data_IF_494203009961
#
_entry.id   IF_494203009961
#
_cell.length_a   1.000
_cell.length_b   1.000
_cell.length_c   1.000
_cell.angle_alpha   90.00
_cell.angle_beta   90.00
_cell.angle_gamma   90.00
#
_symmetry.space_group_name_H-M   'P 1'
#
loop_
_entity.id
_entity.type
_entity.pdbx_description
1 polymer ?
#
# COMPACT_ATOMS: atom_id res chain seq x y z
N UNK A 1 -25.96 31.40 -13.70
CA UNK A 1 -24.51 30.97 -14.76
C UNK A 1 -25.79 30.44 -15.78
N UNK A 2 -26.12 31.24 -16.98
CA UNK A 2 -27.00 30.70 -17.85
C UNK A 2 -26.32 30.97 -19.32
N UNK A 3 -24.79 31.10 -19.40
CA UNK A 3 -24.13 31.13 -20.87
C UNK A 3 -23.11 30.46 -20.23
N UNK A 4 -23.31 29.67 -20.23
CA UNK A 4 -21.88 28.71 -20.46
C UNK A 4 -21.86 27.00 -21.08
N UNK A 5 -21.51 26.86 -22.41
CA UNK A 5 -21.65 25.92 -23.16
C UNK A 5 -20.97 24.70 -22.93
N UNK A 6 -19.81 24.47 -22.06
CA UNK A 6 -19.15 23.75 -21.70
C UNK A 6 -18.03 24.12 -19.96
N UNK A 7 -18.25 23.28 -19.84
CA UNK A 7 -17.29 23.35 -18.40
C UNK A 7 -16.10 21.94 -17.96
N UNK A 8 -14.76 22.08 -18.22
CA UNK A 8 -13.83 21.57 -17.85
C UNK A 8 -12.92 21.09 -16.58
N UNK A 9 -13.44 19.92 -15.65
CA UNK A 9 -12.79 20.44 -14.34
C UNK A 9 -11.74 19.27 -14.41
N UNK A 10 -10.68 19.72 -13.47
CA UNK A 10 -9.47 18.97 -13.42
C UNK A 10 -9.59 19.12 -11.80
N UNK A 11 -8.78 17.71 -10.96
CA UNK A 11 -8.32 17.63 -10.11
C UNK A 11 -7.33 17.79 -9.92
N UNK A 12 -6.27 17.62 -10.91
CA UNK A 12 -4.86 17.86 -10.93
C UNK A 12 -4.40 18.91 -11.64
N UNK A 13 -3.50 20.04 -11.62
CA UNK A 13 -2.41 20.25 -12.26
C UNK A 13 -2.21 19.99 -13.53
N UNK A 14 -2.52 20.58 -14.81
CA UNK A 14 -2.16 20.18 -16.37
C UNK A 14 -2.96 18.37 -16.60
N UNK A 15 -4.06 18.43 -15.49
CA UNK A 15 -5.12 17.36 -16.10
C UNK A 15 -4.59 16.24 -15.43
N UNK A 16 -4.66 14.90 -15.61
CA UNK A 16 -4.30 13.59 -15.55
C UNK A 16 -2.76 13.51 -15.55
N UNK A 17 -2.30 14.16 -16.59
CA UNK A 17 -0.63 14.29 -16.77
C UNK A 17 0.15 14.51 -15.47
N UNK A 18 -0.50 15.51 -14.74
CA UNK A 18 -0.08 15.75 -13.59
C UNK A 18 -0.35 15.14 -12.62
N UNK A 19 -1.04 14.23 -12.24
CA UNK A 19 -1.40 12.86 -11.32
C UNK A 19 -0.49 13.33 -9.93
N UNK A 20 -0.60 12.81 -8.95
CA UNK A 20 0.61 12.40 -8.01
C UNK A 20 1.07 10.98 -8.09
N UNK A 21 0.02 10.34 -8.99
CA UNK A 21 0.62 9.06 -9.33
C UNK A 21 1.08 8.94 -10.45
N UNK A 22 1.34 9.80 -11.51
CA UNK A 22 2.74 9.61 -11.94
C UNK A 22 3.82 9.92 -12.07
N UNK A 23 4.62 8.82 -12.22
CA UNK A 23 6.44 8.25 -12.14
C UNK A 23 7.14 9.70 -13.03
N UNK A 24 6.49 9.92 -13.92
CA UNK A 24 7.26 11.15 -14.57
C UNK A 24 6.71 12.56 -14.45
N UNK A 25 8.23 13.21 -14.43
CA UNK A 25 8.04 14.86 -14.33
C UNK A 25 6.79 15.64 -15.24
N UNK A 26 5.72 16.59 -14.85
CA UNK A 26 4.48 16.82 -15.59
C UNK A 26 4.80 17.45 -16.16
N UNK A 27 6.17 18.03 -16.52
CA UNK A 27 6.19 19.12 -17.75
C UNK A 27 6.84 18.18 -19.11
N UNK A 28 7.89 17.37 -18.72
CA UNK A 28 8.01 16.27 -19.37
C UNK A 28 7.38 15.92 -19.99
N UNK A 29 6.17 14.69 -18.89
CA UNK A 29 5.05 14.20 -19.50
C UNK A 29 3.97 15.10 -20.23
N UNK A 30 3.64 16.09 -19.95
CA UNK A 30 3.33 17.37 -20.91
C UNK A 30 3.83 17.64 -22.19
N UNK A 31 5.05 17.64 -21.93
CA UNK A 31 5.63 17.75 -23.58
C UNK A 31 5.69 16.46 -24.56
N UNK A 32 5.54 15.78 -24.14
CA UNK A 32 5.56 14.27 -25.01
C UNK A 32 4.40 14.64 -25.20
N UNK A 33 3.01 14.72 -24.73
CA UNK A 33 1.27 14.73 -25.00
C UNK A 33 1.58 15.34 -26.30
N UNK A 34 1.97 17.24 -25.67
CA UNK A 34 2.03 17.91 -27.06
C UNK A 34 2.47 17.50 -28.42
N UNK A 35 4.11 16.69 -28.56
CA UNK A 35 4.42 16.52 -29.41
C UNK A 35 3.61 15.01 -30.10
N UNK A 36 2.95 14.23 -29.33
CA UNK A 36 1.93 13.52 -29.57
C UNK A 36 0.63 13.99 -30.71
N UNK A 37 0.47 15.13 -30.34
CA UNK A 37 -0.71 15.88 -30.58
C UNK A 37 -0.26 16.79 -31.58
N UNK A 38 0.87 16.89 -31.87
CA UNK A 38 1.89 17.55 -33.31
C UNK A 38 2.19 16.59 -33.78
N UNK A 39 2.16 15.73 -34.01
CA UNK A 39 2.55 14.37 -34.53
C UNK A 39 1.44 13.82 -35.27
N UNK A 40 0.28 13.59 -34.68
CA UNK A 40 -0.92 13.01 -34.79
C UNK A 40 -2.46 13.37 -35.01
N UNK A 41 -2.05 15.18 -34.70
CA UNK A 41 -3.44 15.75 -35.21
C UNK A 41 -4.15 15.58 -33.72
N UNK A 42 -4.70 16.58 -33.78
CA UNK A 42 -6.34 16.42 -32.71
C UNK A 42 -7.70 15.45 -33.43
N UNK A 43 -7.51 15.27 -34.18
CA UNK A 43 -8.66 14.55 -34.80
C UNK A 43 -8.91 13.71 -34.22
N UNK A 44 -10.53 13.55 -33.86
CA UNK A 44 -11.11 12.40 -33.25
C UNK A 44 -11.31 11.19 -33.94
N UNK A 45 -10.84 10.21 -32.95
CA UNK A 45 -10.48 8.67 -33.57
C UNK A 45 -11.86 7.98 -33.75
N UNK A 46 -12.65 8.82 -33.63
CA UNK A 46 -14.13 7.96 -33.12
C UNK A 46 -15.24 8.62 -34.02
N UNK A 47 -15.56 8.52 -35.08
CA UNK A 47 -17.31 8.68 -35.62
C UNK A 47 -18.17 9.81 -34.19
N UNK A 48 -18.56 11.38 -34.70
CA UNK A 48 -19.45 11.72 -33.78
C UNK A 48 -20.76 11.08 -33.59
N UNK A 49 -21.20 10.40 -34.35
CA UNK A 49 -22.64 9.78 -34.62
C UNK A 49 -22.58 8.52 -33.39
N UNK A 50 -21.59 7.84 -34.24
CA UNK A 50 -21.64 6.56 -32.82
C UNK A 50 -21.18 7.00 -31.58
N UNK A 51 -20.30 7.92 -31.12
CA UNK A 51 -20.29 8.74 -29.93
C UNK A 51 -22.12 9.26 -29.08
N UNK A 52 -22.90 9.55 -30.50
CA UNK A 52 -23.79 10.28 -30.30
C UNK A 52 -24.87 8.91 -29.73
N UNK A 53 -24.79 8.35 -30.62
CA UNK A 53 -25.60 6.89 -30.14
C UNK A 53 -25.32 6.23 -28.40
N UNK A 54 -24.00 5.87 -28.47
CA UNK A 54 -24.16 6.11 -27.35
C UNK A 54 -24.36 6.65 -25.90
N UNK A 55 -24.37 7.99 -26.01
CA UNK A 55 -24.94 8.87 -25.47
C UNK A 55 -26.74 8.68 -25.58
N UNK A 56 -27.23 8.13 -26.33
CA UNK A 56 -28.83 7.82 -26.72
C UNK A 56 -29.14 6.64 -25.41
N UNK A 57 -28.14 5.71 -25.96
CA UNK A 57 -27.94 4.40 -25.27
C UNK A 57 -27.71 4.38 -23.62
N UNK A 58 -27.81 5.85 -23.04
CA UNK A 58 -27.53 6.18 -21.68
C UNK A 58 -25.62 5.20 -21.39
N UNK A 59 -24.92 5.18 -22.15
CA UNK A 59 -23.82 4.26 -22.08
C UNK A 59 -23.05 5.32 -21.15
N UNK A 60 -22.67 6.63 -21.47
CA UNK A 60 -22.50 7.25 -20.51
C UNK A 60 -22.81 8.28 -19.14
N UNK A 61 -24.02 7.53 -19.08
CA UNK A 61 -24.65 8.14 -17.57
C UNK A 61 -24.27 6.82 -16.48
N UNK A 62 -24.47 7.70 -15.50
CA UNK A 62 -24.61 6.83 -14.94
C UNK A 62 -26.26 6.06 -14.43
N UNK A 63 -25.51 4.42 -14.48
CA UNK A 63 -26.62 3.54 -14.23
C UNK A 63 -27.07 3.07 -13.33
N UNK A 64 -28.10 3.75 -12.26
CA UNK A 64 -28.67 3.39 -11.63
C UNK A 64 -27.88 4.40 -10.01
N UNK A 65 -28.24 4.51 -8.78
CA UNK A 65 -28.13 5.34 -7.73
C UNK A 65 -26.55 4.63 -7.33
N UNK A 66 -25.57 5.07 -6.82
CA UNK A 66 -24.58 5.18 -6.18
C UNK A 66 -24.60 4.68 -4.66
N UNK A 67 -24.81 3.81 -4.47
CA UNK A 67 -24.92 3.38 -2.99
C UNK A 67 -23.53 3.89 -2.04
N UNK A 68 -24.10 4.27 -0.69
CA UNK A 68 -23.30 4.84 0.16
C UNK A 68 -22.37 3.82 0.79
N UNK A 69 -20.89 3.63 0.48
CA UNK A 69 -20.33 2.42 1.50
C UNK A 69 -20.08 3.03 2.37
N UNK A 70 -20.62 2.89 3.71
CA UNK A 70 -20.32 3.07 4.78
C UNK A 70 -19.01 2.31 5.46
N UNK A 71 -18.37 3.29 6.80
CA UNK A 71 -16.80 2.48 6.58
C UNK A 71 -17.27 1.21 7.85
N UNK A 72 -17.09 -0.16 7.53
CA UNK A 72 -17.83 -0.89 8.65
C UNK A 72 -16.75 -1.03 9.72
N UNK A 73 -17.51 -1.11 11.02
CA UNK A 73 -16.94 -0.88 12.26
C UNK A 73 -15.96 -2.53 12.27
N UNK A 74 -14.64 -2.49 13.22
CA UNK A 74 -14.22 -3.59 13.17
C UNK A 74 -15.02 -4.83 13.91
N UNK A 75 -16.32 -5.14 14.16
CA UNK A 75 -17.24 -5.81 14.79
C UNK A 75 -18.61 -5.10 14.87
N UNK A 76 -19.72 -6.20 14.67
CA UNK A 76 -21.20 -5.67 14.74
C UNK A 76 -21.41 -5.46 16.45
N UNK A 77 -20.90 -6.48 17.34
CA UNK A 77 -20.87 -6.73 18.49
C UNK A 77 -19.69 -5.25 19.23
N UNK A 78 -20.26 -4.46 19.99
CA UNK A 78 -19.04 -3.27 20.90
C UNK A 78 -18.36 -4.10 21.61
N UNK A 79 -18.55 -5.38 22.05
CA UNK A 79 -17.87 -5.56 23.39
C UNK A 79 -16.28 -6.54 22.37
N UNK A 80 -17.24 -7.30 21.27
CA UNK A 80 -16.20 -7.50 20.22
C UNK A 80 -15.14 -6.68 19.42
N UNK A 81 -15.80 -5.56 19.08
CA UNK A 81 -15.16 -4.02 18.85
C UNK A 81 -14.23 -3.81 19.65
N UNK A 82 -14.36 -3.50 21.20
CA UNK A 82 -13.80 -3.13 21.55
C UNK A 82 -12.22 -4.32 22.25
N UNK A 83 -12.15 -5.22 21.91
CA UNK A 83 -11.34 -6.16 21.88
C UNK A 83 -10.53 -6.05 20.82
N UNK A 84 -11.05 -6.08 19.47
CA UNK A 84 -10.11 -5.76 18.63
C UNK A 84 -9.84 -4.72 18.44
N UNK A 85 -9.99 -3.90 19.18
CA UNK A 85 -9.73 -2.21 19.46
C UNK A 85 -8.25 -1.83 19.70
N UNK A 86 -8.02 -3.03 21.17
CA UNK A 86 -7.13 -3.20 22.22
C UNK A 86 -6.13 -4.26 20.99
N UNK A 87 -7.07 -5.56 20.42
CA UNK A 87 -6.05 -6.03 19.40
C UNK A 87 -4.86 -5.22 18.84
N UNK A 88 -5.58 -4.47 18.22
CA UNK A 88 -5.31 -3.54 16.99
C UNK A 88 -4.04 -2.93 17.62
N UNK A 89 -4.09 -1.95 18.51
CA UNK A 89 -3.23 -0.96 18.99
C UNK A 89 -1.93 -2.26 19.00
N UNK A 90 -1.64 -3.33 19.79
CA UNK A 90 -0.68 -3.99 20.02
C UNK A 90 -0.63 -4.25 19.16
N UNK A 91 -0.96 -4.61 17.77
CA UNK A 91 0.20 -4.77 16.40
C UNK A 91 0.82 -3.48 15.89
N UNK A 92 0.18 -2.40 16.31
CA UNK A 92 0.18 -0.81 15.97
C UNK A 92 1.48 -0.97 16.66
N UNK A 93 1.92 -1.56 17.88
CA UNK A 93 3.00 -0.78 18.45
C UNK A 93 3.83 -1.71 18.12
N UNK A 94 3.74 -2.85 17.09
CA UNK A 94 5.33 -3.75 17.08
C UNK A 94 5.70 -3.13 15.32
N UNK A 95 4.63 -2.90 15.19
CA UNK A 95 5.40 -1.50 13.31
C UNK A 95 6.02 -0.63 13.91
N UNK A 96 6.83 -0.41 12.29
CA UNK A 96 7.88 0.89 12.47
C UNK A 96 6.82 2.16 12.86
N UNK A 97 6.23 2.41 12.26
CA UNK A 97 5.09 3.44 12.87
C UNK A 97 5.86 4.57 11.73
N UNK A 98 6.42 4.39 10.40
CA UNK A 98 6.85 5.12 9.30
C UNK A 98 6.10 5.58 8.23
N UNK A 99 4.76 4.84 8.25
CA UNK A 99 3.78 4.91 7.38
C UNK A 99 4.28 5.16 5.49
N UNK A 100 5.02 3.95 5.49
CA UNK A 100 6.06 4.02 3.93
C UNK A 100 5.02 3.63 2.79
N UNK A 101 3.64 2.96 2.63
CA UNK A 101 3.20 2.63 1.99
C UNK A 101 3.43 1.03 1.57
N UNK A 102 4.35 0.38 2.06
CA UNK A 102 5.49 -0.71 1.19
C UNK A 102 4.23 -2.12 0.90
N UNK A 103 3.32 -2.10 2.28
CA UNK A 103 2.51 -3.28 1.90
C UNK A 103 1.09 -2.90 2.03
N UNK A 104 1.06 -1.78 0.90
CA UNK A 104 -0.16 -1.33 0.04
C UNK A 104 -0.79 -0.81 1.17
N UNK A 105 -1.17 -0.62 2.49
CA UNK A 105 -1.89 -0.18 3.04
C UNK A 105 -1.20 1.75 3.41
N UNK A 106 -2.05 2.53 3.38
CA UNK A 106 -1.36 4.17 3.16
C UNK A 106 -0.69 4.62 5.00
N UNK A 107 -1.15 4.03 5.81
CA UNK A 107 -0.30 4.31 7.44
C UNK A 107 -0.25 3.08 8.19
N UNK A 108 0.54 2.74 8.93
CA UNK A 108 0.61 1.62 9.68
C UNK A 108 -0.78 1.72 10.49
N UNK A 109 -1.24 2.37 11.01
CA UNK A 109 -2.60 2.31 11.86
C UNK A 109 -3.11 1.66 10.77
N UNK A 110 -3.77 1.67 9.37
CA UNK A 110 -4.75 1.63 8.18
C UNK A 110 -4.32 -0.20 8.25
N UNK A 111 -3.04 -0.16 8.11
CA UNK A 111 -2.38 -2.02 7.90
C UNK A 111 -2.45 -2.65 9.31
N UNK A 112 -2.66 -2.09 10.31
CA UNK A 112 -2.89 -3.02 11.56
C UNK A 112 -4.06 -2.79 11.67
N UNK A 113 -5.39 -2.17 11.03
CA UNK A 113 -7.06 -2.81 11.27
C UNK A 113 -6.90 -3.60 10.15
N UNK A 114 -6.33 -3.98 9.00
CA UNK A 114 -6.28 -4.64 7.89
C UNK A 114 -6.04 -6.17 8.34
N UNK A 115 -4.89 -6.11 9.16
CA UNK A 115 -4.53 -7.29 9.84
C UNK A 115 -5.36 -7.89 10.79
N UNK A 116 -6.04 -6.84 11.63
CA UNK A 116 -7.05 -7.68 12.71
C UNK A 116 -8.20 -8.08 11.92
N UNK A 117 -8.74 -7.12 10.53
CA UNK A 117 -9.95 -7.77 9.71
C UNK A 117 -9.65 -9.10 9.00
N UNK A 118 -8.34 -9.72 8.60
CA UNK A 118 -7.71 -10.38 8.69
C UNK A 118 -7.93 -10.76 6.78
N UNK A 119 -7.66 -9.20 6.32
CA UNK A 119 -6.91 -9.04 5.01
C UNK A 119 -6.12 -9.57 4.34
N UNK A 120 -4.50 -9.09 5.37
CA UNK A 120 -3.26 -9.25 5.40
C UNK A 120 -2.66 -9.58 6.75
N UNK A 121 -1.67 -10.57 6.43
CA UNK A 121 -1.04 -10.75 7.84
C UNK A 121 0.86 -10.03 8.25
N UNK A 122 0.68 -10.36 9.28
CA UNK A 122 1.46 -9.32 10.02
C UNK A 122 3.07 -8.93 9.36
N UNK A 123 3.53 -10.28 8.78
CA UNK A 123 4.61 -10.78 8.01
C UNK A 123 5.06 -10.12 6.88
N UNK A 124 3.86 -9.38 5.74
CA UNK A 124 3.27 -8.74 5.06
C UNK A 124 4.15 -7.50 5.22
N UNK A 125 4.62 -7.03 6.52
CA UNK A 125 5.48 -5.46 7.11
C UNK A 125 6.85 -6.23 6.39
N UNK A 126 7.00 -5.59 5.30
CA UNK A 126 8.76 -6.32 4.87
C UNK A 126 9.67 -5.61 6.27
N UNK A 127 9.65 -4.57 6.52
CA UNK A 127 10.58 -4.02 7.24
C UNK A 127 10.36 -4.44 8.69
N UNK A 128 8.85 -5.06 9.15
CA UNK A 128 9.15 -5.84 10.49
C UNK A 128 9.50 -7.06 10.40
N UNK A 129 9.54 -7.53 9.52
CA UNK A 129 9.74 -9.14 9.25
C UNK A 129 11.49 -8.92 8.65
N UNK A 130 12.35 -7.84 8.25
CA UNK A 130 13.61 -7.67 8.29
C UNK A 130 13.71 -7.72 9.71
N UNK A 131 13.50 -6.44 10.60
CA UNK A 131 14.01 -6.35 11.64
C UNK A 131 13.92 -8.16 12.50
N UNK A 132 12.30 -8.56 12.57
CA UNK A 132 12.28 -10.31 13.03
C UNK A 132 14.14 -10.97 12.52
N UNK A 133 14.05 -11.41 11.26
CA UNK A 133 14.98 -11.87 11.02
C UNK A 133 16.70 -11.57 11.38
N UNK A 134 16.43 -10.02 11.44
CA UNK A 134 18.12 -9.83 12.29
C UNK A 134 18.10 -10.01 13.85
N UNK A 135 17.02 -9.84 14.58
CA UNK A 135 16.75 -10.32 15.92
C UNK A 135 17.12 -11.99 16.27
N UNK A 136 16.16 -12.41 15.17
CA UNK A 136 17.12 -13.93 15.13
C UNK A 136 17.95 -14.63 14.96
N UNK A 137 19.00 -13.79 13.92
CA UNK A 137 20.24 -14.25 13.51
C UNK A 137 21.02 -13.95 14.57
N UNK A 138 20.95 -12.50 15.24
CA UNK A 138 21.56 -12.45 16.54
C UNK A 138 21.45 -13.34 17.43
N UNK A 139 20.81 -13.52 17.95
CA UNK A 139 19.92 -15.15 18.90
C UNK A 139 20.75 -16.42 18.71
N UNK A 140 20.91 -16.75 17.25
CA UNK A 140 21.10 -18.13 16.91
C UNK A 140 22.91 -18.06 16.99
N UNK A 141 23.81 -16.97 16.74
CA UNK A 141 24.90 -16.29 16.81
C UNK A 141 25.49 -16.64 17.94
N UNK A 142 24.71 -15.88 19.22
CA UNK A 142 25.12 -15.70 20.56
C UNK A 142 24.92 -17.17 21.11
N UNK A 143 23.85 -17.72 20.79
CA UNK A 143 23.87 -19.41 21.16
C UNK A 143 24.98 -20.42 20.98
N UNK A 144 25.20 -20.43 19.20
CA UNK A 144 26.25 -20.96 18.72
C UNK A 144 27.74 -20.76 19.62
N UNK A 145 27.58 -19.35 19.76
CA UNK A 145 28.99 -19.21 20.20
C UNK A 145 29.20 -20.13 22.12
N UNK A 146 27.84 -19.93 22.70
CA UNK A 146 27.93 -20.39 23.92
C UNK A 146 28.40 -21.83 23.58
N UNK A 147 27.99 -22.63 22.89
CA UNK A 147 28.07 -23.97 22.69
C UNK A 147 29.62 -24.07 22.33
N UNK A 148 30.40 -23.48 21.36
CA UNK A 148 31.10 -23.35 20.64
C UNK A 148 32.25 -23.55 22.13
N UNK A 149 32.17 -22.38 23.18
CA UNK A 149 32.95 -21.82 24.39
C UNK A 149 32.62 -23.35 25.14
N UNK A 150 31.86 -24.10 25.13
CA UNK A 150 31.08 -25.02 26.29
C UNK A 150 32.18 -26.66 26.12
N UNK A 151 31.88 -26.58 24.02
CA UNK A 151 32.76 -27.31 23.77
C UNK A 151 34.16 -27.27 23.97
N UNK A 152 35.03 -26.07 23.53
CA UNK A 152 36.14 -26.12 23.95
C UNK A 152 36.45 -25.99 25.17
N UNK A 153 36.16 -25.66 25.90
CA UNK A 153 36.72 -25.42 27.59
C UNK A 153 36.68 -26.78 27.99
N UNK A 154 35.49 -28.17 27.85
CA UNK A 154 35.17 -29.03 28.23
C UNK A 154 36.47 -30.23 27.41
N UNK A 155 36.71 -29.99 26.28
CA UNK A 155 38.29 -30.72 25.31
C UNK A 155 38.97 -30.53 26.09
N UNK A 156 39.29 -29.53 26.79
CA UNK A 156 40.57 -28.34 27.13
C UNK A 156 40.98 -29.28 28.76
N UNK A 157 39.83 -29.62 29.38
CA UNK A 157 39.50 -30.25 30.82
C UNK A 157 39.76 -31.78 30.52
N UNK A 158 39.43 -32.67 29.79
CA UNK A 158 39.69 -33.57 29.45
C UNK A 158 41.14 -34.15 28.85
N UNK A 159 41.49 -32.88 28.49
CA UNK A 159 43.29 -33.20 28.43
C UNK A 159 44.26 -32.90 29.36
N UNK A 160 44.00 -32.67 30.56
CA UNK A 160 44.86 -32.37 31.47
C UNK A 160 44.53 -33.50 32.83
N UNK A 161 43.25 -34.47 32.52
CA UNK A 161 43.45 -35.94 32.99
C UNK A 161 44.28 -37.27 32.98
N UNK A 162 44.13 -36.89 31.18
CA UNK A 162 45.36 -37.97 31.05
C UNK A 162 46.81 -38.19 30.63
N UNK A 163 47.24 -36.97 32.14
CA UNK A 163 48.98 -36.59 32.08
C UNK A 163 49.16 -36.94 33.58
#
# INVERSE_FOLDING_TARGET
>A
MRDIQYIECHSCPNACVGGSLTIENQYIARGKVLKIVEKYGSQPCQEREYIRELYRRNFFSQLGKISASPIKPLDDDISKAIQKMKQKQKILDMLPKIDCGICGAPTCETFADDVIKGLTCADECIILTVKKFESMGGNLCETAQKHSRKIQSRWESGKNENK
#
